data_IF_731397014759
#
_entry.id   IF_731397014759
#
_cell.length_a   1.000
_cell.length_b   1.000
_cell.length_c   1.000
_cell.angle_alpha   90.00
_cell.angle_beta   90.00
_cell.angle_gamma   90.00
#
_symmetry.space_group_name_H-M   'P 1'
#
loop_
_entity.id
_entity.type
_entity.pdbx_description
1 polymer ?
#
# COMPACT_ATOMS: atom_id res chain seq x y z
N UNK A 1 0.08 -18.05 -31.72
CA UNK A 1 1.41 -17.39 -30.74
C UNK A 1 0.96 -15.77 -30.66
N UNK A 2 0.90 -16.24 -29.48
CA UNK A 2 1.39 -14.52 -28.83
C UNK A 2 2.26 -13.85 -28.97
N UNK A 3 2.69 -13.27 -30.15
CA UNK A 3 3.52 -12.60 -30.28
C UNK A 3 4.18 -11.47 -28.95
N UNK A 4 4.90 -11.46 -27.77
CA UNK A 4 5.32 -10.22 -26.46
C UNK A 4 6.02 -9.71 -27.39
N UNK A 5 5.63 -8.77 -27.88
CA UNK A 5 6.01 -7.60 -28.99
C UNK A 5 6.73 -6.66 -27.53
N UNK A 6 8.05 -6.63 -27.43
CA UNK A 6 8.99 -5.69 -26.03
C UNK A 6 8.48 -4.40 -26.02
N UNK A 7 7.71 -3.81 -27.31
CA UNK A 7 7.38 -2.64 -27.65
C UNK A 7 5.76 -2.12 -26.25
N UNK A 8 5.44 -3.08 -25.62
CA UNK A 8 4.41 -3.23 -24.55
C UNK A 8 5.02 -2.72 -23.45
N UNK A 9 5.50 -3.68 -22.97
CA UNK A 9 6.39 -3.18 -21.95
C UNK A 9 6.72 -1.98 -21.16
N UNK A 10 7.39 -0.99 -21.55
CA UNK A 10 7.76 -0.10 -21.67
C UNK A 10 6.55 1.02 -21.77
N UNK A 11 5.58 0.96 -22.26
CA UNK A 11 4.27 1.36 -22.37
C UNK A 11 3.50 1.67 -21.13
N UNK A 12 3.61 0.50 -21.05
CA UNK A 12 3.06 0.24 -19.21
C UNK A 12 3.79 0.41 -18.26
N UNK A 13 4.92 0.32 -17.95
CA UNK A 13 5.86 0.56 -17.17
C UNK A 13 5.93 2.45 -17.04
N UNK A 14 6.03 3.13 -17.63
CA UNK A 14 6.52 4.33 -17.96
C UNK A 14 5.77 5.20 -16.96
N UNK A 15 4.13 4.97 -17.27
CA UNK A 15 2.82 5.09 -16.69
C UNK A 15 2.80 5.04 -15.14
N UNK A 16 3.16 3.70 -14.92
CA UNK A 16 3.55 3.33 -13.83
C UNK A 16 4.10 3.44 -12.53
N UNK A 17 6.00 3.77 -13.01
CA UNK A 17 6.73 4.58 -12.70
C UNK A 17 6.51 6.20 -12.29
N UNK A 18 6.03 7.11 -13.45
CA UNK A 18 5.27 7.92 -13.33
C UNK A 18 4.44 7.99 -12.16
N UNK A 19 3.47 7.46 -12.05
CA UNK A 19 2.49 7.26 -10.70
C UNK A 19 3.08 7.23 -9.44
N UNK A 20 4.08 5.99 -9.47
CA UNK A 20 4.75 5.88 -8.18
C UNK A 20 5.74 7.24 -7.60
N UNK A 21 6.34 7.70 -8.62
CA UNK A 21 7.20 9.12 -8.39
C UNK A 21 6.37 10.19 -8.00
N UNK A 22 4.91 10.39 -8.53
CA UNK A 22 4.10 11.27 -7.97
C UNK A 22 3.83 10.70 -6.62
N UNK A 23 3.22 9.83 -6.32
CA UNK A 23 2.78 9.17 -5.09
C UNK A 23 3.51 9.42 -4.19
N UNK A 24 5.07 9.03 -3.58
CA UNK A 24 6.27 9.41 -3.04
C UNK A 24 6.48 10.84 -2.88
N UNK A 25 6.28 11.80 -4.42
CA UNK A 25 6.45 12.89 -4.35
C UNK A 25 5.04 13.95 -3.06
N UNK A 26 4.22 13.22 -3.20
CA UNK A 26 3.06 13.79 -2.40
C UNK A 26 3.43 13.69 -1.07
N UNK A 27 3.69 11.91 -0.40
CA UNK A 27 4.22 12.07 0.70
C UNK A 27 5.18 12.43 1.32
N UNK A 28 6.19 13.30 0.03
CA UNK A 28 7.47 14.13 0.79
C UNK A 28 6.78 15.56 1.19
N UNK A 29 6.07 16.39 0.42
CA UNK A 29 5.10 17.15 0.23
C UNK A 29 4.38 17.39 1.54
N UNK A 30 3.91 16.17 1.77
CA UNK A 30 2.79 16.32 3.13
C UNK A 30 4.10 16.41 4.43
N UNK A 31 5.03 15.64 4.18
CA UNK A 31 5.58 15.89 5.55
C UNK A 31 6.36 17.28 5.79
N UNK A 32 6.86 17.86 4.40
CA UNK A 32 7.40 19.29 4.60
C UNK A 32 6.34 20.52 4.95
N UNK A 33 5.47 20.08 4.50
CA UNK A 33 4.17 21.55 5.00
C UNK A 33 3.88 20.77 6.11
N UNK A 34 3.45 19.90 6.95
CA UNK A 34 3.49 19.82 8.28
C UNK A 34 4.88 20.10 9.08
N UNK A 35 6.69 19.90 8.66
CA UNK A 35 7.43 20.43 9.42
C UNK A 35 7.74 21.68 9.38
N UNK A 36 6.83 22.48 8.06
CA UNK A 36 6.65 24.19 8.32
C UNK A 36 5.80 24.57 9.08
N UNK A 37 4.88 24.21 9.38
CA UNK A 37 3.80 24.20 11.13
C UNK A 37 4.74 24.44 11.92
N UNK A 38 4.92 23.47 11.89
CA UNK A 38 5.65 23.24 13.82
C UNK A 38 6.49 22.24 13.79
N UNK A 39 7.85 22.49 14.12
CA UNK A 39 8.97 20.98 14.37
C UNK A 39 8.56 20.07 14.88
N UNK A 40 7.78 20.51 16.59
CA UNK A 40 6.50 18.91 17.18
C UNK A 40 5.85 18.43 16.11
N UNK A 41 4.91 19.00 15.35
CA UNK A 41 4.38 18.36 14.27
C UNK A 41 5.05 17.17 13.71
N UNK A 42 6.20 17.88 12.55
CA UNK A 42 6.89 17.50 12.41
C UNK A 42 7.30 15.90 12.73
N UNK A 43 7.93 16.20 13.99
CA UNK A 43 8.75 14.67 14.48
C UNK A 43 7.64 13.91 15.27
N UNK A 44 6.27 14.40 15.30
CA UNK A 44 5.49 13.52 15.76
C UNK A 44 4.70 13.01 15.13
N UNK A 45 4.57 13.31 13.35
CA UNK A 45 3.68 12.95 12.27
C UNK A 45 5.18 11.93 11.76
N UNK A 46 6.05 12.19 11.36
CA UNK A 46 8.27 11.73 11.33
C UNK A 46 7.52 10.07 12.31
N UNK A 47 7.47 10.02 13.54
CA UNK A 47 7.20 9.18 14.53
C UNK A 47 5.99 8.41 13.62
N UNK A 48 4.86 9.03 13.79
CA UNK A 48 3.89 8.10 13.52
C UNK A 48 3.53 7.58 12.17
N UNK A 49 4.28 8.13 10.99
CA UNK A 49 4.84 7.23 9.98
C UNK A 49 5.56 6.31 9.39
N UNK A 50 6.41 6.33 10.41
CA UNK A 50 7.10 4.89 10.96
C UNK A 50 6.04 3.66 11.19
N UNK A 51 5.40 4.36 12.36
CA UNK A 51 4.32 3.15 12.58
C UNK A 51 3.27 2.51 11.73
N UNK A 52 2.84 3.34 10.81
CA UNK A 52 1.91 3.63 10.23
C UNK A 52 2.56 2.88 8.71
N UNK A 53 3.69 3.10 8.23
CA UNK A 53 4.43 2.45 7.33
C UNK A 53 4.53 0.93 7.56
N UNK A 54 4.80 0.30 8.67
CA UNK A 54 4.98 -1.30 8.59
C UNK A 54 3.21 -1.40 8.14
N UNK A 55 1.93 -1.00 8.75
CA UNK A 55 0.75 -1.53 9.08
C UNK A 55 0.51 -1.40 7.05
N UNK A 56 0.71 0.07 6.16
CA UNK A 56 0.77 -0.05 4.99
C UNK A 56 1.14 -1.43 4.17
N UNK A 57 2.61 -1.52 4.35
CA UNK A 57 3.55 -2.89 4.18
C UNK A 57 2.62 -4.09 4.05
N UNK A 58 1.85 -4.47 4.98
CA UNK A 58 1.95 -5.42 5.88
C UNK A 58 0.00 -5.70 4.40
N UNK A 59 -0.57 -4.42 4.73
CA UNK A 59 -1.34 -4.36 3.66
C UNK A 59 -1.09 -4.85 1.93
N UNK A 60 -0.20 -3.82 1.85
CA UNK A 60 -0.04 -3.99 0.56
C UNK A 60 0.97 -5.67 0.12
N UNK A 61 1.19 -6.21 1.02
CA UNK A 61 1.70 -7.35 0.30
C UNK A 61 0.65 -8.19 0.46
N UNK A 62 -0.29 -8.24 1.51
CA UNK A 62 -1.91 -9.24 0.99
C UNK A 62 -2.43 -8.44 -0.25
N UNK A 63 -2.48 -7.43 -0.72
CA UNK A 63 -2.78 -6.72 -2.07
C UNK A 63 -2.02 -7.46 -3.47
N UNK A 64 -0.91 -7.36 -2.89
CA UNK A 64 -0.35 -7.89 -3.84
C UNK A 64 -0.19 -9.46 -4.02
N UNK A 65 -0.48 -9.69 -2.63
CA UNK A 65 -0.79 -12.05 -3.10
C UNK A 65 -2.29 -11.99 -3.66
N UNK A 66 -3.07 -11.08 -3.15
CA UNK A 66 -4.36 -11.29 -3.80
C UNK A 66 -4.57 -11.03 -5.49
N UNK A 67 -3.18 -9.69 -5.86
CA UNK A 67 -3.36 -9.34 -7.48
C UNK A 67 -2.64 -10.39 -8.00
N UNK A 68 -1.53 -11.51 -7.50
CA UNK A 68 -1.08 -12.91 -7.66
C UNK A 68 -2.19 -13.57 -8.74
N UNK A 69 -2.57 -14.15 -6.96
CA UNK A 69 -3.92 -14.91 -7.24
C UNK A 69 -4.79 -14.52 -8.41
N UNK A 70 -5.43 -13.63 -8.72
CA UNK A 70 -6.54 -12.89 -9.74
C UNK A 70 -5.61 -13.07 -11.18
N UNK A 71 -4.63 -12.75 -11.39
CA UNK A 71 -3.43 -12.66 -12.61
C UNK A 71 -3.29 -14.71 -12.88
N UNK A 72 -3.43 -15.19 -11.80
CA UNK A 72 -3.18 -16.42 -11.80
C UNK A 72 -4.73 -17.10 -12.87
N UNK A 73 -5.92 -16.56 -11.88
CA UNK A 73 -6.77 -17.41 -12.67
C UNK A 73 -6.84 -16.55 -13.59
N UNK A 74 -6.81 -15.32 -14.40
CA UNK A 74 -7.36 -14.34 -15.82
C UNK A 74 -5.90 -15.27 -16.73
N UNK A 75 -4.62 -16.02 -16.20
CA UNK A 75 -3.97 -16.65 -16.97
C UNK A 75 -4.59 -17.70 -17.25
N UNK A 76 -5.65 -18.79 -16.87
CA UNK A 76 -6.36 -19.49 -16.67
C UNK A 76 -7.09 -19.86 -18.12
N UNK A 77 -7.54 -18.06 -18.18
CA UNK A 77 -8.87 -17.95 -18.66
C UNK A 77 -10.25 -18.51 -18.09
N UNK A 78 -10.22 -18.33 -16.67
CA UNK A 78 -11.38 -18.62 -15.99
C UNK A 78 -11.63 -16.55 -15.24
N UNK A 79 -12.21 -16.22 -15.80
CA UNK A 79 -12.58 -14.59 -15.50
C UNK A 79 -13.61 -14.73 -14.14
N UNK A 80 -14.98 -15.72 -14.38
CA UNK A 80 -15.68 -16.12 -13.58
C UNK A 80 -15.14 -15.79 -12.05
N UNK A 81 -14.07 -16.90 -11.70
CA UNK A 81 -13.22 -16.98 -10.58
C UNK A 81 -12.38 -16.03 -10.40
N UNK A 82 -11.73 -15.37 -10.96
CA UNK A 82 -10.61 -14.36 -10.81
C UNK A 82 -11.44 -12.59 -10.18
N UNK A 83 -13.17 -12.73 -10.99
CA UNK A 83 -13.90 -11.94 -10.02
C UNK A 83 -14.66 -12.00 -8.98
N UNK A 84 -14.68 -13.48 -8.74
CA UNK A 84 -14.92 -13.73 -7.34
C UNK A 84 -14.34 -13.81 -6.15
N UNK A 85 -13.13 -13.90 -6.53
CA UNK A 85 -11.68 -13.78 -6.20
C UNK A 85 -11.08 -12.18 -5.76
N UNK A 86 -11.76 -11.20 -6.87
CA UNK A 86 -11.44 -9.78 -6.71
C UNK A 86 -12.34 -9.15 -4.93
N UNK A 87 -13.56 -9.77 -5.41
CA UNK A 87 -14.60 -9.40 -4.18
C UNK A 87 -14.01 -9.85 -2.71
N UNK A 88 -13.33 -10.90 -2.91
CA UNK A 88 -13.06 -12.04 -1.64
C UNK A 88 -11.96 -11.47 -0.67
N UNK A 89 -10.96 -10.56 -2.03
CA UNK A 89 -9.62 -9.94 -1.97
C UNK A 89 -10.04 -8.61 -1.20
N UNK A 90 -10.93 -8.12 -1.89
CA UNK A 90 -11.24 -6.75 -1.34
C UNK A 90 -11.69 -6.32 -0.20
N UNK A 91 -12.75 -7.40 0.10
CA UNK A 91 -13.42 -7.99 1.49
C UNK A 91 -12.43 -8.30 2.34
N UNK A 92 -11.84 -8.95 1.90
CA UNK A 92 -10.10 -9.41 3.42
C UNK A 92 -9.57 -8.33 3.46
N UNK A 93 -8.78 -7.39 2.25
CA UNK A 93 -8.30 -6.70 2.88
C UNK A 93 -8.75 -5.22 3.51
N UNK A 94 -10.07 -5.48 3.55
CA UNK A 94 -10.98 -4.17 4.15
C UNK A 94 -10.69 -4.95 5.81
N UNK A 95 -10.71 -5.81 6.06
CA UNK A 95 -11.49 -6.63 7.04
C UNK A 95 -9.87 -6.70 8.09
N UNK A 96 -8.62 -6.78 6.87
CA UNK A 96 -7.42 -6.50 7.38
C UNK A 96 -6.73 -5.31 8.36
N UNK A 97 -7.58 -4.39 7.08
CA UNK A 97 -7.16 -2.83 7.56
C UNK A 97 -7.97 -2.66 8.98
N UNK A 98 -9.10 -3.38 9.07
CA UNK A 98 -9.78 -3.09 10.81
C UNK A 98 -9.11 -3.70 11.84
N UNK A 99 -9.07 -4.66 11.60
CA UNK A 99 -7.75 -5.38 12.63
C UNK A 99 -6.86 -4.46 12.66
N UNK A 100 -5.82 -4.35 11.51
CA UNK A 100 -4.25 -3.59 12.08
C UNK A 100 -4.61 -1.95 12.92
N UNK A 101 -5.83 -1.21 12.27
CA UNK A 101 -6.62 -0.20 12.94
C UNK A 101 -6.95 -0.40 14.35
N UNK A 102 -7.57 -1.14 14.56
CA UNK A 102 -7.70 -1.55 16.27
C UNK A 102 -6.81 -1.72 16.53
N UNK A 103 -5.86 -2.89 16.09
CA UNK A 103 -4.24 -3.20 17.12
C UNK A 103 -3.78 -1.71 17.59
N UNK A 104 -3.61 -0.42 16.28
CA UNK A 104 -3.06 0.38 16.63
C UNK A 104 -3.48 1.47 17.44
N UNK A 105 -4.64 1.34 17.69
CA UNK A 105 -6.11 1.99 18.60
C UNK A 105 -5.61 1.79 19.90
N UNK A 106 -5.51 0.59 20.56
CA UNK A 106 -5.13 -0.33 21.55
C UNK A 106 -4.24 0.06 22.05
N UNK A 107 -2.92 0.42 20.77
CA UNK A 107 -1.40 -0.11 21.20
C UNK A 107 -0.47 1.13 21.09
N UNK A 108 -1.35 2.09 21.18
CA UNK A 108 -1.34 3.55 20.83
C UNK A 108 0.42 4.01 21.57
N UNK A 109 0.04 4.05 22.77
CA UNK A 109 1.20 4.09 23.64
C UNK A 109 2.19 3.10 23.58
N UNK A 110 1.96 1.85 23.71
CA UNK A 110 3.25 1.22 23.57
C UNK A 110 4.43 1.17 22.13
N UNK A 111 3.81 1.24 21.06
CA UNK A 111 4.41 1.93 20.11
C UNK A 111 4.90 3.12 20.26
N UNK A 112 4.35 4.29 20.62
CA UNK A 112 4.55 5.59 20.87
C UNK A 112 6.37 5.16 21.69
N UNK A 113 6.61 4.24 22.07
CA UNK A 113 7.06 4.23 23.34
C UNK A 113 8.59 3.41 22.77
N UNK A 114 8.02 2.31 21.67
CA UNK A 114 8.74 1.74 21.01
C UNK A 114 10.16 2.56 19.90
N UNK A 115 9.17 3.59 19.32
CA UNK A 115 9.52 4.37 18.37
C UNK A 115 10.44 5.28 19.13
N UNK A 116 10.19 5.83 20.62
CA UNK A 116 10.79 6.92 21.21
C UNK A 116 12.17 6.30 21.97
N UNK A 117 12.91 5.62 21.73
CA UNK A 117 13.73 4.81 21.91
C UNK A 117 14.76 4.15 20.67
#
# INVERSE_FOLDING_TARGET
>A
MIDFERKSLFRLTAPLFLFYLIQNGIIFVDTLLLAGYSDNLAAAVSMANQILGVAYDVTGLFSVGALILIAQYLGRNQIGKAKNIVVVAMASSCLLGLIIAGILVVGAGQFADWVNT
#
